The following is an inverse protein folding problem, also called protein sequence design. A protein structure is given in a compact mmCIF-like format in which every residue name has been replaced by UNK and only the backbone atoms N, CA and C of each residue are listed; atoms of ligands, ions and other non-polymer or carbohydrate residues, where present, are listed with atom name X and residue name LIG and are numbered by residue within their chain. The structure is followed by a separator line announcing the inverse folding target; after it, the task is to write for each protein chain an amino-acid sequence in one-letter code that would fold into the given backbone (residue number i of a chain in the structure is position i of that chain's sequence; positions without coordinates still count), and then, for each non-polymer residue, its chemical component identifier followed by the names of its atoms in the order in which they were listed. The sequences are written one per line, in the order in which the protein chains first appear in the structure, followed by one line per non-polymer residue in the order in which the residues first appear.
data_IF_020862964684
#
_entry.id   IF_020862964684
#
_cell.length_a   1.000
_cell.length_b   1.000
_cell.length_c   1.000
_cell.angle_alpha   90.00
_cell.angle_beta   90.00
_cell.angle_gamma   90.00
#
_symmetry.space_group_name_H-M   'P 1'
#
loop_
_entity.id
_entity.type
_entity.pdbx_description
1 polymer ?
#
# COMPACT_ATOMS: atom_id res chain seq x y z
N UNK A 1 10.32 -17.34 -7.48
CA UNK A 1 9.23 -16.91 -6.84
C UNK A 1 8.37 -15.64 -7.43
N UNK A 2 7.42 -15.39 -7.81
CA UNK A 2 6.71 -14.10 -8.75
C UNK A 2 6.62 -12.76 -7.60
N UNK A 3 6.05 -12.05 -8.10
CA UNK A 3 6.12 -10.73 -7.65
C UNK A 3 4.42 -10.64 -7.31
N UNK A 4 4.38 -9.84 -6.07
CA UNK A 4 2.81 -9.68 -6.20
C UNK A 4 2.84 -8.87 -7.38
N UNK A 5 1.22 -8.41 -8.06
CA UNK A 5 0.67 -8.71 -8.86
C UNK A 5 -0.33 -7.13 -8.23
N UNK A 6 -0.66 -6.18 -9.35
CA UNK A 6 -1.89 -5.22 -8.78
C UNK A 6 -2.98 -6.07 -8.94
N UNK A 7 -3.39 -6.81 -10.29
CA UNK A 7 -4.38 -7.52 -10.36
C UNK A 7 -4.62 -8.49 -9.17
N UNK A 8 -3.88 -9.25 -8.86
CA UNK A 8 -3.94 -10.14 -7.21
C UNK A 8 -4.51 -9.12 -6.36
N UNK A 9 -3.46 -7.82 -5.73
CA UNK A 9 -4.15 -7.08 -4.78
C UNK A 9 -5.45 -6.37 -4.87
N UNK A 10 -6.01 -6.55 -6.77
CA UNK A 10 -7.32 -5.72 -6.76
C UNK A 10 -8.51 -7.01 -6.45
N UNK A 11 -7.92 -8.38 -6.79
CA UNK A 11 -8.77 -9.52 -6.68
C UNK A 11 -8.86 -9.92 -5.24
N UNK A 12 -7.97 -9.33 -4.46
CA UNK A 12 -8.23 -9.99 -2.97
C UNK A 12 -8.75 -8.99 -2.05
N UNK A 13 -9.03 -7.49 -3.02
CA UNK A 13 -9.62 -6.22 -2.09
C UNK A 13 -10.97 -6.68 -2.34
N UNK A 14 -11.49 -7.20 -3.70
CA UNK A 14 -13.06 -7.47 -3.86
C UNK A 14 -13.42 -8.27 -3.84
N UNK A 15 -12.73 -9.85 -3.52
CA UNK A 15 -13.20 -10.61 -2.50
C UNK A 15 -13.07 -11.16 -1.04
N UNK A 16 -12.57 -9.68 -0.51
CA UNK A 16 -12.53 -9.28 1.25
C UNK A 16 -11.43 -10.10 1.92
N UNK A 17 -10.66 -10.57 0.62
CA UNK A 17 -9.56 -11.45 1.41
C UNK A 17 -8.18 -10.76 1.86
N UNK A 18 -8.47 -9.83 2.66
CA UNK A 18 -7.18 -9.15 3.19
C UNK A 18 -7.77 -8.60 4.40
N UNK A 19 -6.44 -8.17 4.80
CA UNK A 19 -6.35 -7.45 6.75
C UNK A 19 -5.73 -6.59 6.54
N UNK A 20 -5.88 -5.17 7.56
CA UNK A 20 -5.29 -4.54 7.72
C UNK A 20 -4.65 -4.93 9.35
N UNK A 21 -2.86 -4.65 8.58
CA UNK A 21 -2.49 -4.58 10.46
C UNK A 21 -2.40 -3.59 11.25
N UNK A 22 -2.28 -4.43 12.56
CA UNK A 22 -2.44 -2.91 13.26
C UNK A 22 -2.18 -1.81 13.47
N UNK A 23 -0.14 -1.78 12.46
CA UNK A 23 0.66 -1.23 12.43
C UNK A 23 0.15 0.19 11.47
N UNK A 24 -0.52 -0.65 10.33
CA UNK A 24 -1.27 0.38 9.19
C UNK A 24 -2.96 0.92 10.01
N UNK A 25 -3.46 0.07 10.92
CA UNK A 25 -4.69 0.89 11.09
C UNK A 25 -3.99 2.03 12.31
N UNK A 26 -3.13 1.86 12.94
CA UNK A 26 -2.74 2.73 13.91
C UNK A 26 -2.37 4.28 12.50
N UNK A 27 -1.42 3.97 11.42
CA UNK A 27 -0.75 5.04 10.67
C UNK A 27 -2.08 5.65 10.04
N UNK A 28 -3.07 4.63 9.69
CA UNK A 28 -4.17 5.62 8.85
C UNK A 28 -5.36 6.52 9.62
N UNK A 29 -5.21 6.01 10.89
CA UNK A 29 -5.98 7.15 11.90
C UNK A 29 -5.06 8.26 12.18
N UNK A 30 -3.67 7.89 12.24
CA UNK A 30 -3.33 8.83 12.39
C UNK A 30 -3.23 10.37 11.56
N UNK A 31 -3.24 10.28 10.38
CA UNK A 31 -3.40 10.53 8.83
C UNK A 31 -5.05 11.07 8.31
N UNK A 32 -5.86 10.62 9.62
CA UNK A 32 -6.93 10.52 9.28
C UNK A 32 -8.11 9.76 7.63
N UNK A 33 -7.30 8.83 7.66
CA UNK A 33 -7.43 7.61 6.49
C UNK A 33 -8.43 6.97 6.28
N UNK A 34 -9.77 6.75 5.59
CA UNK A 34 -10.62 5.69 6.22
C UNK A 34 -9.68 4.43 5.31
N UNK A 35 -10.88 3.45 5.42
CA UNK A 35 -10.42 2.22 5.15
C UNK A 35 -10.98 2.41 3.14
N UNK A 36 -12.01 3.24 3.30
CA UNK A 36 -12.54 3.50 2.06
C UNK A 36 -11.61 4.18 1.63
N UNK A 37 -10.87 5.27 1.90
CA UNK A 37 -10.00 5.92 0.72
C UNK A 37 -9.15 5.39 0.43
N UNK A 38 -8.76 4.28 1.62
CA UNK A 38 -7.57 3.25 1.07
C UNK A 38 -7.69 2.10 -0.22
N UNK A 39 -8.91 1.84 0.12
CA UNK A 39 -9.46 0.87 -0.78
C UNK A 39 -9.07 1.49 -2.25
N UNK A 40 -9.87 3.13 -2.10
CA UNK A 40 -10.13 3.57 -3.67
C UNK A 40 -8.51 3.73 -4.57
N UNK A 41 -7.61 4.04 -3.60
CA UNK A 41 -6.40 4.26 -3.66
C UNK A 41 -5.32 2.98 -4.21
N UNK A 42 -5.59 1.49 -3.66
CA UNK A 42 -5.32 0.50 -3.87
C UNK A 42 -5.80 -0.12 -5.18
N UNK A 43 -7.67 0.24 -5.59
CA UNK A 43 -8.41 -0.32 -6.97
C UNK A 43 -7.68 0.97 -8.01
N UNK A 44 -7.77 2.23 -7.97
CA UNK A 44 -7.05 2.69 -9.20
C UNK A 44 -5.19 3.30 -9.30
N UNK A 45 -4.16 2.06 -7.96
CA UNK A 45 -3.19 2.45 -8.19
C UNK A 45 -2.37 1.40 -8.72
N UNK A 46 -0.51 1.53 -8.86
CA UNK A 46 -0.07 0.85 -9.12
C UNK A 46 0.91 0.61 -8.44
N UNK A 47 1.67 -0.71 -8.85
CA UNK A 47 2.99 -0.93 -8.08
C UNK A 47 4.10 -0.08 -8.46
N UNK A 48 4.89 0.39 -7.35
CA UNK A 48 5.74 1.30 -7.44
C UNK A 48 7.45 1.10 -6.98
N UNK A 49 7.05 -0.13 -6.02
CA UNK A 49 8.54 -0.69 -5.90
C UNK A 49 8.04 -1.82 -5.43
N UNK A 50 9.12 -3.37 -5.63
CA UNK A 50 8.58 -4.78 -5.24
C UNK A 50 10.34 -4.47 -4.09
N UNK A 51 9.51 -5.47 -2.94
CA UNK A 51 10.34 -5.84 -2.42
C UNK A 51 11.23 -7.02 -1.93
N UNK A 52 12.16 -7.60 -2.00
CA UNK A 52 12.44 -8.88 -1.73
C UNK A 52 12.18 -9.48 -0.43
N UNK A 53 11.85 -10.90 -0.27
CA UNK A 53 11.73 -11.72 0.84
C UNK A 53 12.56 -11.79 1.40
N UNK A 54 12.42 -11.32 2.84
CA UNK A 54 13.50 -10.91 3.44
C UNK A 54 12.96 -12.24 4.80
N UNK A 55 11.86 -13.65 4.54
CA UNK A 55 11.91 -14.18 5.63
C UNK A 55 10.33 -13.96 6.50
N UNK A 56 9.45 -12.60 5.61
CA UNK A 56 8.30 -12.60 5.77
C UNK A 56 7.42 -12.36 4.76
N UNK A 57 7.67 -12.91 3.45
CA UNK A 57 6.93 -13.13 2.52
C UNK A 57 7.45 -11.79 1.52
N UNK A 58 7.08 -12.04 0.50
CA UNK A 58 7.00 -11.10 -0.59
C UNK A 58 6.08 -10.26 -0.59
N UNK A 59 6.46 -8.52 -0.76
CA UNK A 59 5.46 -7.67 -0.40
C UNK A 59 5.91 -6.44 -1.60
N UNK A 60 5.34 -4.98 -1.78
CA UNK A 60 5.30 -4.16 -2.53
C UNK A 60 4.77 -2.89 -2.10
N UNK A 61 5.13 -2.00 -2.62
CA UNK A 61 4.47 -0.41 -2.30
C UNK A 61 3.64 -0.10 -3.22
N UNK A 62 2.27 0.08 -3.14
CA UNK A 62 1.19 0.75 -4.32
C UNK A 62 1.36 2.33 -3.85
N UNK A 63 1.22 2.80 -5.20
CA UNK A 63 0.62 4.45 -4.77
C UNK A 63 -0.70 4.49 -5.80
N UNK A 64 -1.38 4.90 -5.03
CA UNK A 64 -2.91 5.35 -5.50
C UNK A 64 -3.23 6.74 -4.75
N UNK A 65 -4.54 7.25 -5.50
CA UNK A 65 -5.24 8.31 -5.84
C UNK A 65 -6.79 7.97 -4.97
N UNK A 66 -6.81 8.70 -3.47
CA UNK A 66 -8.51 8.56 -3.15
C UNK A 66 -9.06 9.39 -4.77
N UNK A 67 -10.38 9.31 -4.51
CA UNK A 67 -11.51 10.24 -5.10
C UNK A 67 -11.08 11.34 -5.57
N UNK A 68 -10.98 11.91 -4.12
CA UNK A 68 -10.53 13.48 -4.32
C UNK A 68 -9.33 13.94 -4.56
N UNK A 69 -8.68 13.03 -5.09
CA UNK A 69 -6.99 12.79 -5.18
C UNK A 69 -6.31 13.15 -4.34
N UNK A 70 -6.74 12.51 -3.00
CA UNK A 70 -5.34 12.74 -2.62
C UNK A 70 -4.07 11.57 -2.09
N UNK A 71 -2.95 11.72 -2.63
CA UNK A 71 -2.33 10.28 -2.52
C UNK A 71 -1.87 9.72 -1.36
N UNK A 72 -2.17 8.38 -1.84
CA UNK A 72 -1.30 7.34 -0.61
C UNK A 72 -0.76 6.40 -0.73
N UNK A 73 0.14 6.05 -0.27
CA UNK A 73 0.79 4.63 -0.07
C UNK A 73 0.78 3.63 0.59
N UNK A 74 0.68 2.73 -0.23
CA UNK A 74 0.36 1.40 0.85
C UNK A 74 1.53 0.54 0.80
N UNK A 75 2.26 -0.34 1.66
CA UNK A 75 3.02 -1.30 1.27
C UNK A 75 1.80 -2.43 1.50
N UNK A 76 2.10 -3.32 0.85
CA UNK A 76 1.16 -5.00 0.67
C UNK A 76 2.17 -5.73 0.88
N UNK A 77 1.43 -6.92 1.78
CA UNK A 77 1.89 -8.04 1.46
C UNK A 77 1.08 -9.60 1.10
N UNK A 78 1.77 -10.10 1.44
CA UNK A 78 0.92 -11.38 1.26
C UNK A 78 1.25 -12.65 2.61
N UNK A 79 0.23 -13.18 3.17
CA UNK A 79 0.35 -14.14 4.33
C UNK A 79 -1.10 -15.42 4.02
N UNK A 80 -0.96 -16.78 3.76
CA UNK A 80 -2.10 -17.64 3.58
C UNK A 80 -2.95 -17.08 2.73
N UNK A 81 -2.56 -16.95 1.63
CA UNK A 81 -3.13 -16.03 0.74
C UNK A 81 -4.20 -14.86 0.89
N UNK A 82 -3.72 -14.08 1.54
CA UNK A 82 -4.46 -13.08 2.09
C UNK A 82 -3.74 -12.07 1.53
N UNK A 83 -4.46 -10.95 1.53
CA UNK A 83 -3.30 -9.40 1.23
C UNK A 83 -3.21 -8.94 2.82
N UNK A 84 -2.33 -8.36 2.73
CA UNK A 84 -1.95 -7.75 4.62
C UNK A 84 -1.62 -6.29 3.94
N UNK A 85 -2.36 -5.27 4.56
CA UNK A 85 -1.62 -3.98 4.51
C UNK A 85 -1.02 -3.73 5.49
N UNK A 86 0.27 -3.86 5.12
CA UNK A 86 1.32 -3.69 6.35
C UNK A 86 1.29 -2.26 6.84
N UNK A 87 1.96 -1.44 5.68
CA UNK A 87 1.78 0.28 6.40
C UNK A 87 1.33 1.44 4.66
N UNK A 88 0.81 2.47 5.84
CA UNK A 88 -0.20 3.16 4.60
C UNK A 88 0.12 4.39 5.80
N UNK A 89 0.48 5.35 4.68
CA UNK A 89 1.12 6.60 4.94
C UNK A 89 0.89 7.68 3.62
N UNK A 90 0.54 8.92 4.04
CA UNK A 90 0.61 9.70 2.72
C UNK A 90 1.81 10.80 2.65
N UNK A 91 2.40 10.14 1.09
CA UNK A 91 3.68 10.57 0.88
C UNK A 91 3.74 11.82 1.13
N UNK A 92 5.40 12.17 1.93
CA UNK A 92 5.85 13.50 2.05
C UNK A 92 7.34 13.81 1.72
N UNK A 93 7.57 14.95 1.28
CA UNK A 93 9.28 15.39 1.38
C UNK A 93 9.58 15.28 3.14
N UNK A 94 10.79 14.82 3.64
CA UNK A 94 11.75 14.78 2.60
C UNK A 94 12.22 13.28 2.28
N UNK A 95 11.42 12.33 2.46
CA UNK A 95 11.13 10.73 2.04
C UNK A 95 10.88 10.34 0.75
N UNK A 96 9.67 11.16 0.02
CA UNK A 96 9.59 11.61 -1.42
C UNK A 96 9.30 12.91 -1.65
N UNK A 97 9.67 13.07 -3.27
CA UNK A 97 9.72 14.05 -3.34
C UNK A 97 7.92 14.42 -4.07
N UNK A 98 7.65 13.43 -4.56
CA UNK A 98 6.31 13.31 -5.34
C UNK A 98 6.10 11.64 -4.83
N UNK A 99 4.47 11.23 -5.08
CA UNK A 99 3.94 10.55 -5.02
C UNK A 99 4.63 9.15 -5.76
N UNK A 100 5.67 9.14 -6.94
CA UNK A 100 6.20 8.58 -7.72
C UNK A 100 7.40 7.90 -7.24
N UNK A 101 7.91 9.45 -6.47
CA UNK A 101 9.66 9.56 -6.23
C UNK A 101 10.56 9.61 -4.90
N UNK A 102 11.23 8.95 -4.54
CA UNK A 102 11.49 8.95 -3.97
C UNK A 102 12.43 10.52 -3.25
N UNK A 103 12.68 11.33 -2.37
CA UNK A 103 13.11 12.03 -1.90
C UNK A 103 14.61 12.15 -2.23
N UNK A 104 15.52 12.93 -2.22
CA UNK A 104 16.93 12.99 -1.57
C UNK A 104 17.37 13.04 0.03
N UNK A 105 18.38 12.01 -0.40
CA UNK A 105 18.72 11.90 0.92
C UNK A 105 19.80 12.67 1.00
N UNK A 106 19.26 13.28 2.26
CA UNK A 106 20.18 14.44 3.15
C UNK A 106 21.02 13.90 4.02
#
# INVERSE_FOLDING_TARGET
MEELSIQWIRDRLDSDRYRVSRHADDERVADNLTLSEIRQALLTGRILEHYADTGRGRSCLVVGFTNEGKPIHVVCGVRADHLILVTVYIPKPPKFRSPYERGDRA
#
